data_IF_282590612463
#
_entry.id   IF_282590612463
#
_cell.length_a   1.000
_cell.length_b   1.000
_cell.length_c   1.000
_cell.angle_alpha   90.00
_cell.angle_beta   90.00
_cell.angle_gamma   90.00
#
_symmetry.space_group_name_H-M   'P 1'
#
loop_
_entity.id
_entity.type
_entity.pdbx_description
1 polymer ?
#
# COMPACT_ATOMS: atom_id res chain seq x y z
N UNK A 1 2.59 3.10 -2.68
CA UNK A 1 4.40 2.92 -2.37
C UNK A 1 4.63 3.08 -4.24
N UNK A 2 5.88 3.02 -4.16
CA UNK A 2 6.57 2.95 -5.73
C UNK A 2 6.45 4.62 -6.04
N UNK A 3 7.37 4.80 -7.08
CA UNK A 3 7.65 6.06 -8.04
C UNK A 3 6.85 7.00 -8.77
N UNK A 4 5.55 5.98 -9.08
CA UNK A 4 4.67 6.64 -9.88
C UNK A 4 3.84 7.92 -8.92
N UNK A 5 2.81 7.27 -7.66
CA UNK A 5 2.69 8.26 -7.09
C UNK A 5 2.75 10.08 -6.51
N UNK A 6 4.29 9.44 -6.33
CA UNK A 6 5.23 10.68 -5.96
C UNK A 6 4.81 12.06 -6.36
N UNK A 7 4.47 12.31 -7.52
CA UNK A 7 4.14 13.45 -8.25
C UNK A 7 2.79 13.90 -7.98
N UNK A 8 1.65 12.72 -7.63
CA UNK A 8 0.34 12.79 -7.26
C UNK A 8 0.52 13.48 -5.62
N UNK A 9 1.60 12.87 -4.39
CA UNK A 9 1.02 13.14 -3.53
C UNK A 9 1.75 14.74 -3.43
N UNK A 10 3.21 15.30 -4.06
CA UNK A 10 3.80 16.35 -4.03
C UNK A 10 2.37 17.68 -4.15
N UNK A 11 1.44 17.32 -5.18
CA UNK A 11 0.41 18.27 -5.74
C UNK A 11 -0.58 18.39 -4.49
N UNK A 12 -0.62 16.87 -4.09
CA UNK A 12 -1.88 16.91 -2.74
C UNK A 12 -1.14 17.86 -1.30
N UNK A 13 0.04 18.14 -1.44
CA UNK A 13 0.46 18.40 -0.28
C UNK A 13 0.58 19.97 -0.66
N UNK A 14 0.58 20.33 -1.80
CA UNK A 14 0.82 21.92 -2.05
C UNK A 14 -0.66 22.29 -1.90
N UNK A 15 -1.94 21.07 -2.39
CA UNK A 15 -2.95 21.57 -2.00
C UNK A 15 -3.90 21.93 -0.78
N UNK A 16 -3.09 21.25 -0.22
CA UNK A 16 -3.43 21.19 1.43
C UNK A 16 -3.02 22.26 2.17
N UNK A 17 -1.31 22.63 1.85
CA UNK A 17 -0.53 23.83 2.26
C UNK A 17 -1.26 25.04 1.78
N UNK A 18 -2.19 25.16 0.77
CA UNK A 18 -2.95 26.60 0.27
C UNK A 18 -3.99 26.57 0.80
N UNK A 19 -4.79 25.75 1.89
CA UNK A 19 -6.08 25.25 2.07
C UNK A 19 -7.06 25.11 1.34
N UNK A 20 -7.06 24.56 -0.13
CA UNK A 20 -7.73 24.22 -0.71
C UNK A 20 -8.63 22.82 -0.77
N UNK A 21 -7.52 21.91 0.28
CA UNK A 21 -8.32 20.62 0.49
C UNK A 21 -7.95 20.36 2.40
N UNK A 22 -8.09 19.30 2.71
CA UNK A 22 -7.78 18.86 4.21
C UNK A 22 -8.58 17.74 4.18
N UNK A 23 -7.13 16.75 5.22
CA UNK A 23 -7.55 15.63 5.01
C UNK A 23 -7.94 15.11 6.98
N UNK A 24 -8.65 15.69 7.20
CA UNK A 24 -8.96 16.24 8.51
C UNK A 24 -9.82 14.53 8.97
N UNK A 25 -10.84 14.68 8.08
CA UNK A 25 -11.91 13.50 7.86
C UNK A 25 -11.58 12.22 6.67
N UNK A 26 -10.38 12.52 6.13
CA UNK A 26 -10.07 11.09 4.92
C UNK A 26 -9.97 9.64 5.64
N UNK A 27 -10.22 8.76 5.64
CA UNK A 27 -9.58 7.62 5.90
C UNK A 27 -8.79 7.39 4.61
N UNK A 28 -7.50 6.25 4.61
CA UNK A 28 -6.53 5.93 3.64
C UNK A 28 -6.10 4.47 3.80
N UNK A 29 -6.74 3.79 2.73
CA UNK A 29 -5.83 1.90 2.91
C UNK A 29 -4.94 2.33 2.34
N UNK A 30 -3.61 1.50 1.93
CA UNK A 30 -2.62 1.64 1.56
C UNK A 30 -2.76 0.30 0.69
N UNK A 31 -2.65 -0.07 -0.32
CA UNK A 31 -2.58 -1.20 -1.10
C UNK A 31 -1.73 -2.85 -0.56
N UNK A 32 -0.28 -2.47 0.07
CA UNK A 32 0.58 -3.71 0.23
C UNK A 32 1.28 -3.21 1.48
N UNK A 33 1.93 -4.03 1.75
CA UNK A 33 3.53 -3.91 3.00
C UNK A 33 4.50 -5.21 2.66
N UNK A 34 5.80 -5.16 2.90
CA UNK A 34 6.26 -6.66 3.06
C UNK A 34 5.91 -7.07 4.52
N UNK A 35 5.89 -8.13 4.55
CA UNK A 35 6.51 -9.45 5.63
C UNK A 35 7.59 -9.65 5.76
N UNK A 36 7.93 -9.16 7.66
CA UNK A 36 8.99 -9.30 8.09
C UNK A 36 10.18 -8.23 7.82
N UNK A 37 9.49 -7.29 7.00
CA UNK A 37 10.78 -6.27 7.14
C UNK A 37 10.13 -4.91 8.37
N UNK A 38 10.79 -4.63 9.33
CA UNK A 38 10.50 -3.98 10.28
C UNK A 38 9.99 -2.73 10.25
N UNK A 39 8.71 -2.43 10.97
CA UNK A 39 7.60 -1.09 10.00
C UNK A 39 8.70 0.15 9.96
N UNK A 40 9.77 0.73 11.07
CA UNK A 40 10.60 1.62 10.95
C UNK A 40 11.99 1.68 10.22
N UNK A 41 11.96 0.55 9.12
CA UNK A 41 12.69 0.26 8.13
C UNK A 41 12.63 1.20 6.99
N UNK A 42 13.79 2.08 6.41
CA UNK A 42 13.39 2.91 5.48
C UNK A 42 12.68 2.54 4.56
N UNK A 43 12.91 1.77 3.89
CA UNK A 43 12.12 1.30 2.95
C UNK A 43 10.52 0.09 2.83
N UNK A 44 10.26 0.03 4.08
CA UNK A 44 8.95 -0.14 4.45
C UNK A 44 7.83 0.60 4.06
N UNK A 45 6.43 0.28 3.44
CA UNK A 45 5.70 1.37 2.57
C UNK A 45 5.13 2.23 3.82
N UNK A 46 5.56 1.43 4.91
CA UNK A 46 4.97 2.44 6.31
C UNK A 46 5.78 3.94 6.25
N UNK A 47 6.78 3.20 6.46
CA UNK A 47 7.98 4.70 6.59
C UNK A 47 7.91 5.62 4.85
N UNK A 48 7.62 4.99 3.95
CA UNK A 48 7.72 5.32 2.94
C UNK A 48 5.93 6.53 2.50
N UNK A 49 5.42 6.20 2.58
CA UNK A 49 4.02 6.56 3.17
C UNK A 49 4.03 7.93 4.31
N UNK A 50 4.41 7.75 5.25
CA UNK A 50 4.53 8.91 6.19
C UNK A 50 6.05 10.02 5.61
N UNK A 51 7.13 9.27 5.72
CA UNK A 51 8.02 10.47 4.65
C UNK A 51 7.18 10.78 3.36
N UNK A 52 7.04 10.35 2.38
CA UNK A 52 6.27 11.31 1.58
C UNK A 52 5.18 11.99 1.16
N UNK A 53 4.41 11.53 2.55
CA UNK A 53 2.66 12.01 2.08
C UNK A 53 2.23 12.43 3.63
N UNK A 54 2.28 11.37 4.72
CA UNK A 54 1.27 11.35 5.67
C UNK A 54 1.76 12.91 7.07
N UNK A 55 2.99 12.69 7.01
CA UNK A 55 3.52 13.58 7.83
C UNK A 55 3.56 15.14 7.58
N UNK A 56 2.93 15.37 6.04
CA UNK A 56 2.87 16.84 5.23
C UNK A 56 1.45 17.14 5.57
N UNK A 57 0.25 16.58 6.08
CA UNK A 57 -0.99 16.81 5.67
C UNK A 57 -1.38 16.69 7.04
N UNK A 58 -3.04 17.05 7.20
CA UNK A 58 -3.90 17.40 8.64
C UNK A 58 -4.32 15.55 9.12
N UNK A 59 -4.04 14.81 8.17
CA UNK A 59 -4.27 13.23 8.27
C UNK A 59 -4.23 12.75 9.88
N UNK A 60 -5.46 12.59 10.17
CA UNK A 60 -5.26 11.85 11.75
C UNK A 60 -4.53 10.51 11.97
N UNK A 61 -3.67 10.05 12.57
CA UNK A 61 -3.08 8.65 12.61
C UNK A 61 -3.85 7.46 12.78
N UNK A 62 -5.16 7.34 13.50
CA UNK A 62 -5.96 6.48 13.36
C UNK A 62 -6.50 6.21 12.34
N UNK A 63 -6.65 7.14 11.16
CA UNK A 63 -7.31 7.42 9.59
C UNK A 63 -6.21 6.90 8.76
N UNK A 64 -5.02 6.56 9.06
CA UNK A 64 -4.11 6.21 8.30
C UNK A 64 -3.97 4.37 8.17
N UNK A 65 -4.43 3.50 7.36
CA UNK A 65 -4.24 2.41 7.63
C UNK A 65 -3.26 1.88 6.25
N UNK A 66 -2.51 1.25 6.98
CA UNK A 66 -1.59 0.35 6.11
C UNK A 66 -1.15 -1.40 7.18
N UNK A 67 -1.49 -2.17 6.04
CA UNK A 67 -1.19 -3.26 6.27
C UNK A 67 0.23 -3.66 7.11
N UNK A 68 -0.41 -4.45 8.60
CA UNK A 68 1.33 -4.96 9.45
C UNK A 68 1.81 -6.23 8.76
N UNK A 69 3.05 -6.26 8.27
CA UNK A 69 3.69 -7.08 7.50
C UNK A 69 4.76 -7.94 8.69
N UNK A 70 4.45 -7.07 10.32
CA UNK A 70 5.03 -8.14 11.32
C UNK A 70 3.75 -8.81 12.18
N UNK A 71 2.81 -8.69 12.14
CA UNK A 71 1.93 -9.08 12.75
C UNK A 71 2.04 -10.77 13.07
N UNK A 72 1.97 -10.91 14.15
CA UNK A 72 1.81 -12.77 14.66
C UNK A 72 1.17 -13.81 13.45
N UNK A 73 0.11 -13.42 13.23
CA UNK A 73 -0.79 -14.22 12.55
C UNK A 73 -1.26 -12.90 11.28
N UNK A 74 -0.95 -13.58 9.84
CA UNK A 74 -0.65 -12.51 8.74
C UNK A 74 -2.36 -13.04 7.85
N UNK A 75 -2.84 -14.02 8.40
CA UNK A 75 -4.17 -14.21 7.76
C UNK A 75 -5.26 -13.28 8.79
N UNK A 76 -5.06 -13.35 10.01
CA UNK A 76 -5.84 -12.03 10.71
C UNK A 76 -5.37 -10.95 10.45
N UNK A 77 -4.66 -10.51 10.40
CA UNK A 77 -4.27 -9.22 9.88
C UNK A 77 -4.93 -8.86 8.33
N UNK A 78 -4.71 -9.79 7.49
CA UNK A 78 -5.72 -9.84 6.20
C UNK A 78 -7.04 -9.51 6.34
N UNK A 79 -7.13 -10.58 7.17
CA UNK A 79 -9.34 -10.35 7.25
C UNK A 79 -9.72 -8.84 7.94
N UNK A 80 -8.94 -8.96 9.13
CA UNK A 80 -9.05 -7.44 9.74
C UNK A 80 -8.61 -6.36 8.73
N UNK A 81 -8.00 -6.31 8.07
CA UNK A 81 -7.98 -5.01 6.66
C UNK A 81 -9.30 -5.10 6.23
N UNK A 82 -9.68 -6.11 5.83
CA UNK A 82 -10.89 -5.98 4.91
C UNK A 82 -12.69 -5.63 5.72
N UNK A 83 -12.44 -6.38 7.09
CA UNK A 83 -12.99 -5.93 8.11
C UNK A 83 -13.36 -4.26 8.24
N UNK A 84 -12.05 -3.92 8.46
CA UNK A 84 -11.82 -2.21 8.43
C UNK A 84 -12.02 -1.29 7.57
N UNK A 85 -11.95 -1.71 6.11
CA UNK A 85 -12.23 -0.98 4.99
C UNK A 85 -14.04 -1.00 4.93
N UNK A 86 -14.07 -2.19 5.30
CA UNK A 86 -15.98 -2.74 5.43
C UNK A 86 -16.88 -1.73 6.12
N UNK A 87 -15.83 -1.24 7.47
CA UNK A 87 -16.66 -0.81 8.49
C UNK A 87 -16.76 1.06 7.87
N UNK A 88 -15.22 1.04 7.12
CA UNK A 88 -15.40 2.56 7.34
C UNK A 88 -16.54 3.13 5.91
N UNK A 89 -17.34 2.09 5.56
CA UNK A 89 -18.17 2.15 4.05
C UNK A 89 -17.86 1.78 2.93
N UNK A 90 -16.38 1.22 2.80
CA UNK A 90 -15.68 1.00 1.65
C UNK A 90 -14.85 1.63 1.07
N UNK A 91 -14.00 1.59 -0.07
CA UNK A 91 -13.21 2.70 -0.77
C UNK A 91 -14.27 3.59 -1.94
N UNK A 92 -13.76 4.86 -1.46
CA UNK A 92 -14.69 5.66 -2.57
C UNK A 92 -13.55 6.23 -3.62
N UNK A 93 -12.50 6.37 -3.48
CA UNK A 93 -11.44 6.18 -4.86
C UNK A 93 -10.21 5.64 -4.48
N UNK A 94 -9.87 4.35 -5.56
CA UNK A 94 -8.66 3.44 -5.25
C UNK A 94 -7.44 4.38 -6.07
N UNK A 95 -6.45 4.62 -5.91
CA UNK A 95 -5.37 5.77 -6.99
C UNK A 95 -4.34 4.34 -6.82
N UNK A 96 -4.15 3.70 -8.02
CA UNK A 96 -3.02 2.69 -8.04
C UNK A 96 -2.55 3.17 -9.10
N UNK A 97 -0.82 2.51 -9.19
CA UNK A 97 0.35 1.88 -10.24
C UNK A 97 -0.57 0.66 -11.10
N UNK A 98 0.25 0.41 -12.47
CA UNK A 98 0.35 -0.53 -12.61
C UNK A 98 2.03 -1.32 -13.41
N UNK A 99 2.03 -1.97 -12.96
CA UNK A 99 3.55 -2.70 -13.38
C UNK A 99 3.60 -2.84 -14.81
N UNK A 100 5.21 -3.34 -14.96
CA UNK A 100 4.87 -3.25 -16.71
C UNK A 100 4.47 -4.68 -17.26
N UNK A 101 4.16 -5.49 -16.06
CA UNK A 101 3.48 -6.73 -16.64
C UNK A 101 2.02 -6.67 -16.36
N UNK A 102 1.19 -5.75 -16.19
CA UNK A 102 0.02 -4.98 -16.15
C UNK A 102 -0.47 -5.66 -14.55
N UNK A 103 0.62 -5.63 -13.29
CA UNK A 103 0.27 -6.32 -11.77
C UNK A 103 -0.56 -4.91 -11.72
N UNK A 104 -1.21 -5.02 -10.40
CA UNK A 104 -1.94 -3.84 -9.38
C UNK A 104 -1.38 -4.47 -7.98
N UNK A 105 -0.90 -3.54 -7.38
CA UNK A 105 -0.17 -4.14 -6.03
C UNK A 105 0.61 -5.18 -6.58
N UNK A 106 0.58 -6.15 -5.11
CA UNK A 106 1.10 -7.44 -5.45
C UNK A 106 0.96 -8.20 -6.12
N UNK A 107 -0.45 -8.08 -6.97
CA UNK A 107 -1.41 -8.77 -7.85
C UNK A 107 -0.69 -8.83 -9.30
N UNK A 108 0.15 -10.06 -8.85
CA UNK A 108 1.21 -10.60 -10.05
C UNK A 108 0.56 -11.99 -11.38
N UNK A 109 0.64 -11.68 -12.06
CA UNK A 109 0.62 -12.37 -12.95
C UNK A 109 -0.26 -13.82 -13.12
N UNK A 110 -1.39 -14.60 -13.13
CA UNK A 110 -1.92 -15.84 -12.50
C UNK A 110 -2.91 -15.23 -11.06
N UNK A 111 -2.61 -14.18 -10.37
CA UNK A 111 -2.96 -13.66 -9.37
C UNK A 111 -5.41 -13.98 -9.85
N UNK A 112 -5.78 -14.40 -8.69
CA UNK A 112 -7.48 -14.55 -9.10
C UNK A 112 -8.00 -13.41 -9.37
N UNK A 113 -8.85 -12.95 -10.40
CA UNK A 113 -9.75 -11.76 -10.82
C UNK A 113 -10.79 -11.36 -9.17
N UNK A 114 -10.80 -12.55 -8.49
CA UNK A 114 -11.61 -12.29 -7.61
C UNK A 114 -11.20 -12.28 -5.83
N UNK A 115 -9.74 -12.34 -6.04
CA UNK A 115 -9.03 -12.35 -4.81
C UNK A 115 -9.72 -11.01 -4.20
N UNK A 116 -9.27 -11.45 -2.53
CA UNK A 116 -9.21 -10.98 -1.62
C UNK A 116 -7.72 -10.29 -0.64
N UNK A 117 -7.52 -9.31 0.59
CA UNK A 117 -6.23 -9.08 1.12
C UNK A 117 -5.81 -10.39 1.15
N UNK A 118 -4.47 -10.74 1.66
CA UNK A 118 -3.55 -12.02 1.06
C UNK A 118 -2.51 -12.25 1.52
N UNK A 119 -1.79 -13.10 2.43
CA UNK A 119 -0.31 -13.18 1.71
C UNK A 119 0.06 -13.57 0.22
N UNK A 120 1.05 -12.81 -0.23
CA UNK A 120 1.87 -13.01 -1.61
C UNK A 120 3.42 -13.20 -1.36
N UNK A 121 3.70 -14.63 -2.13
CA UNK A 121 4.91 -14.41 -2.34
C UNK A 121 5.19 -14.32 -3.58
N UNK A 122 6.42 -13.27 -3.89
CA UNK A 122 6.93 -12.19 -4.75
C UNK A 122 7.35 -13.07 -6.22
N UNK A 123 7.54 -12.61 -6.47
CA UNK A 123 7.61 -13.42 -8.15
C UNK A 123 9.15 -12.70 -8.27
N UNK A 124 10.21 -13.31 -9.00
CA UNK A 124 11.80 -13.33 -9.13
C UNK A 124 12.32 -11.60 -9.36
N UNK A 125 10.98 -11.19 -10.37
CA UNK A 125 11.05 -10.14 -11.17
C UNK A 125 10.71 -8.88 -10.37
N UNK A 126 9.98 -8.93 -9.70
CA UNK A 126 9.64 -8.26 -8.71
C UNK A 126 10.52 -7.98 -7.77
N UNK A 127 11.21 -9.08 -7.21
CA UNK A 127 12.83 -9.07 -6.11
C UNK A 127 13.71 -8.07 -6.87
N UNK A 128 13.99 -8.69 -7.87
CA UNK A 128 14.96 -7.82 -8.80
C UNK A 128 14.76 -6.47 -9.39
N UNK A 129 13.60 -6.14 -9.25
CA UNK A 129 13.15 -4.45 -9.79
C UNK A 129 13.07 -3.94 -8.21
N UNK A 130 13.54 -4.46 -7.14
CA UNK A 130 12.84 -3.26 -6.27
C UNK A 130 14.50 -3.65 -5.53
N UNK A 131 14.73 -4.66 -5.42
CA UNK A 131 16.29 -4.64 -5.22
C UNK A 131 17.45 -3.68 -5.36
N UNK A 132 16.97 -2.74 -6.38
CA UNK A 132 17.38 -1.13 -6.31
C UNK A 132 16.71 -0.50 -4.87
N UNK A 133 16.12 -0.58 -3.99
CA UNK A 133 16.14 0.06 -2.93
C UNK A 133 16.58 -0.54 -1.67
N UNK A 134 16.86 -1.88 -2.00
CA UNK A 134 17.91 -2.39 -0.90
C UNK A 134 19.17 -2.81 -1.36
N UNK A 135 20.23 -1.59 -2.22
CA UNK A 135 22.03 -1.27 -1.91
C UNK A 135 22.02 -2.33 -3.11
N UNK A 136 21.28 -2.61 -4.23
CA UNK A 136 21.75 -3.91 -4.91
C UNK A 136 21.49 -5.62 -4.66
N UNK A 137 20.85 -5.13 -3.63
CA UNK A 137 21.09 -6.77 -2.53
C UNK A 137 19.89 -7.56 -2.52
N UNK A 138 19.88 -8.82 -2.81
CA UNK A 138 18.44 -9.42 -3.08
C UNK A 138 17.99 -10.05 -2.07
N UNK A 139 19.12 -10.57 -1.05
CA UNK A 139 18.65 -11.12 -0.13
C UNK A 139 18.57 -10.27 1.44
N UNK A 140 18.22 -8.72 0.82
CA UNK A 140 17.46 -8.03 1.75
C UNK A 140 16.04 -7.70 0.89
N UNK A 141 16.09 -8.23 0.25
CA UNK A 141 14.83 -8.10 -0.22
C UNK A 141 13.42 -8.70 -0.03
N UNK A 142 12.46 -8.68 0.54
CA UNK A 142 11.33 -9.30 1.85
C UNK A 142 10.58 -10.30 0.07
N UNK A 143 10.70 -11.52 0.68
CA UNK A 143 10.27 -12.58 -0.23
C UNK A 143 9.05 -12.52 -0.41
N UNK A 144 7.88 -12.12 0.57
CA UNK A 144 6.81 -12.13 0.83
C UNK A 144 6.15 -10.91 1.05
N UNK A 145 4.76 -10.40 0.62
CA UNK A 145 3.93 -9.27 0.79
C UNK A 145 2.57 -9.81 1.46
N UNK A 146 1.66 -8.93 2.27
CA UNK A 146 0.64 -8.54 2.63
C UNK A 146 0.38 -7.38 0.99
N UNK A 147 -1.24 -7.55 0.43
CA UNK A 147 -1.35 -7.10 -0.34
C UNK A 147 -3.06 -7.35 -0.55
N UNK A 148 -3.87 -6.33 -1.21
CA UNK A 148 -5.21 -6.34 -1.42
C UNK A 148 -5.28 -6.80 -2.33
N UNK A 149 -6.33 -7.73 -2.71
CA UNK A 149 -7.22 -8.69 -3.55
C UNK A 149 -7.19 -7.62 -5.11
N UNK A 150 -7.57 -8.28 -5.79
CA UNK A 150 -8.19 -7.60 -7.13
C UNK A 150 -9.41 -7.37 -6.83
N UNK A 151 -10.14 -7.81 -6.52
CA UNK A 151 -11.70 -7.86 -6.03
C UNK A 151 -11.68 -6.82 -4.78
N UNK A 152 -10.53 -6.76 -3.80
CA UNK A 152 -10.74 -5.61 -2.77
C UNK A 152 -10.31 -4.58 -3.93
N UNK A 153 -9.76 -3.79 -4.68
CA UNK A 153 -9.77 -2.69 -5.29
C UNK A 153 -10.95 -2.85 -5.86
N UNK A 154 -11.60 -3.77 -6.87
CA UNK A 154 -12.71 -3.87 -7.84
C UNK A 154 -14.07 -3.15 -6.54
N UNK A 155 -14.05 -3.28 -5.82
CA UNK A 155 -15.08 -3.02 -4.30
C UNK A 155 -14.83 -1.87 -4.26
N UNK A 156 -13.75 -0.68 -4.96
CA UNK A 156 -13.96 0.68 -4.91
C UNK A 156 -15.10 1.21 -5.87
N UNK A 157 -15.97 2.29 -5.56
CA UNK A 157 -16.44 2.87 -6.68
C UNK A 157 -15.93 3.25 -7.68
N UNK A 158 -14.63 4.46 -7.04
CA UNK A 158 -13.96 4.43 -8.41
C UNK A 158 -12.16 4.06 -8.57
N UNK A 159 -11.89 3.77 -9.54
CA UNK A 159 -10.51 3.17 -9.99
C UNK A 159 -9.90 3.78 -10.59
#
# INVERSE_FOLDING_TARGET
SGSTPLGCYKKLIEYYKKGEISFQFVKTFNMDEYVGLPRDHPESYHSFMWNNFFKHIDIRSENAHILDGSAPDLQIECQDFEEKIKAAGGIDLFVGGIGPDGHIAFNEPGSSLVSRTRVKTLAMDTILANARFFDGDLSKVPTMALTVGVGTVMDAREV
#
